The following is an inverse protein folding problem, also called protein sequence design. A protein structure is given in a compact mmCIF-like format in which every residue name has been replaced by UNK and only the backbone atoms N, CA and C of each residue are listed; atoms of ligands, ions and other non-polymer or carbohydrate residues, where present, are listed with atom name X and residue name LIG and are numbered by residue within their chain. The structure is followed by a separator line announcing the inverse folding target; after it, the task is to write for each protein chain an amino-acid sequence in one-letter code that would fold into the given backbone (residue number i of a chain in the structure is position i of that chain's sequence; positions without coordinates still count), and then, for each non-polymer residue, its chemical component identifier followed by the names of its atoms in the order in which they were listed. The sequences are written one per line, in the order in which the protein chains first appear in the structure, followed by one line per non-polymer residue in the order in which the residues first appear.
data_IF_114186997740
#
_entry.id   IF_114186997740
#
_cell.length_a   1.000
_cell.length_b   1.000
_cell.length_c   1.000
_cell.angle_alpha   90.00
_cell.angle_beta   90.00
_cell.angle_gamma   90.00
#
_symmetry.space_group_name_H-M   'P 1'
#
loop_
_entity.id
_entity.type
_entity.pdbx_description
1 polymer ?
#
# COMPACT_ATOMS: atom_id res chain seq x y z
N UNK A 1 6.52 1.25 -0.87
CA UNK A 1 6.90 0.37 0.30
C UNK A 1 6.39 -0.38 0.25
N UNK A 2 5.07 -0.61 0.84
CA UNK A 2 4.45 -2.22 0.87
C UNK A 2 4.93 -3.52 -0.12
N UNK A 3 4.84 -2.98 -1.49
CA UNK A 3 5.06 -4.49 -2.42
C UNK A 3 6.84 -4.66 -1.61
N UNK A 4 7.71 -3.76 -1.92
CA UNK A 4 9.39 -4.36 -1.38
C UNK A 4 9.00 -5.21 0.48
N UNK A 5 8.48 -4.42 1.15
CA UNK A 5 8.15 -5.13 2.46
C UNK A 5 7.75 -6.65 1.91
N UNK A 6 6.74 -7.23 1.37
CA UNK A 6 6.33 -8.51 0.67
C UNK A 6 7.31 -9.33 0.45
N UNK A 7 7.74 -8.93 -0.37
CA UNK A 7 9.22 -9.12 -1.68
C UNK A 7 10.13 -10.01 -0.53
N UNK A 8 10.29 -9.04 0.25
CA UNK A 8 11.87 -9.05 0.98
C UNK A 8 11.05 -10.45 2.00
N UNK A 9 10.16 -10.16 2.68
CA UNK A 9 9.26 -10.94 3.34
C UNK A 9 9.45 -12.77 3.01
N UNK A 10 8.85 -12.63 1.50
CA UNK A 10 9.07 -14.09 0.96
C UNK A 10 10.05 -14.17 0.61
N UNK A 11 11.16 -13.42 0.86
CA UNK A 11 12.93 -13.95 0.43
C UNK A 11 12.98 -13.70 -1.03
N UNK A 12 12.06 -13.42 -1.76
CA UNK A 12 12.41 -13.23 -3.57
C UNK A 12 13.33 -12.37 -3.56
N UNK A 13 14.37 -13.08 -4.58
CA UNK A 13 15.62 -11.74 -4.93
C UNK A 13 14.79 -11.36 -6.40
N UNK A 14 15.07 -9.86 -6.34
CA UNK A 14 14.53 -9.02 -7.24
C UNK A 14 16.09 -8.05 -7.95
N UNK A 15 15.64 -8.00 -9.24
CA UNK A 15 16.71 -6.75 -10.07
C UNK A 15 15.86 -5.48 -9.42
N UNK A 16 16.34 -4.55 -8.71
CA UNK A 16 15.67 -3.59 -8.28
C UNK A 16 16.55 -2.45 -8.63
N UNK A 17 15.58 -1.67 -9.51
CA UNK A 17 15.94 -0.59 -11.02
C UNK A 17 14.96 1.10 -10.27
N UNK A 18 16.01 1.48 -9.87
CA UNK A 18 15.50 2.89 -9.17
C UNK A 18 15.12 4.10 -10.38
N UNK A 19 14.19 4.92 -9.84
CA UNK A 19 14.15 6.09 -11.18
C UNK A 19 13.64 6.84 -10.49
N UNK A 20 14.29 8.14 -11.69
CA UNK A 20 13.53 9.33 -11.25
C UNK A 20 12.45 10.20 -11.14
N UNK A 21 11.16 9.81 -10.55
CA UNK A 21 9.75 10.74 -11.20
C UNK A 21 9.57 11.42 -11.78
N UNK A 22 10.62 12.23 -12.09
CA UNK A 22 10.84 13.53 -12.98
C UNK A 22 11.22 13.66 -14.31
N UNK A 23 11.55 11.77 -14.35
CA UNK A 23 12.52 11.87 -15.73
C UNK A 23 12.25 10.04 -15.79
N UNK A 24 10.86 9.88 -15.66
CA UNK A 24 10.58 8.46 -16.23
C UNK A 24 11.25 7.65 -17.24
N UNK A 25 11.86 6.50 -17.24
CA UNK A 25 12.18 6.29 -18.42
C UNK A 25 10.92 5.27 -19.49
N UNK A 26 11.30 5.30 -20.64
CA UNK A 26 10.43 4.42 -21.76
C UNK A 26 10.44 3.46 -21.36
N UNK A 27 11.06 2.88 -20.67
CA UNK A 27 11.13 1.30 -20.19
C UNK A 27 10.28 0.88 -19.60
N UNK A 28 9.86 2.00 -18.21
CA UNK A 28 8.41 2.09 -17.67
C UNK A 28 7.62 2.22 -18.24
N UNK A 29 7.03 2.88 -19.17
CA UNK A 29 5.79 2.91 -19.78
C UNK A 29 5.63 2.25 -21.03
N UNK A 30 6.90 1.16 -21.40
CA UNK A 30 6.71 -0.26 -22.01
C UNK A 30 6.20 -1.52 -20.91
N UNK A 31 6.69 -1.08 -19.64
CA UNK A 31 6.32 -2.68 -18.64
C UNK A 31 4.63 -2.04 -18.72
N UNK A 32 4.64 -0.71 -17.79
CA UNK A 32 3.02 0.01 -17.54
C UNK A 32 2.46 1.03 -18.56
N UNK A 33 2.00 1.15 -18.96
CA UNK A 33 1.01 2.25 -19.83
C UNK A 33 0.82 3.30 -18.37
N UNK A 34 0.47 2.92 -17.26
CA UNK A 34 0.34 3.76 -16.00
C UNK A 34 1.02 5.02 -16.02
N UNK A 35 2.57 4.10 -16.30
CA UNK A 35 3.82 5.31 -15.80
C UNK A 35 4.27 5.46 -14.32
N UNK A 36 3.43 4.58 -13.21
CA UNK A 36 2.94 4.17 -11.75
C UNK A 36 3.95 3.38 -11.84
N UNK A 37 4.70 3.73 -10.35
CA UNK A 37 5.48 2.77 -9.38
C UNK A 37 4.91 2.10 -8.56
N UNK A 38 5.19 0.90 -7.85
CA UNK A 38 5.83 0.11 -8.36
C UNK A 38 5.70 -0.72 -9.76
N UNK A 39 6.53 -0.93 -10.42
CA UNK A 39 6.17 -2.56 -11.24
C UNK A 39 6.79 -3.34 -10.84
N UNK A 40 6.65 -4.66 -11.13
CA UNK A 40 7.38 -5.78 -11.35
C UNK A 40 7.03 -6.79 -12.39
N UNK A 41 8.03 -7.01 -12.90
CA UNK A 41 8.32 -7.64 -14.39
C UNK A 41 8.79 -9.24 -13.89
N UNK A 42 7.97 -10.20 -14.19
CA UNK A 42 8.43 -10.91 -13.78
C UNK A 42 9.36 -12.04 -14.93
N UNK A 43 9.87 -13.29 -14.73
CA UNK A 43 11.14 -13.75 -15.53
C UNK A 43 10.22 -14.63 -16.88
N UNK A 44 8.75 -14.95 -16.51
CA UNK A 44 7.87 -15.45 -18.11
C UNK A 44 7.51 -13.77 -18.91
N UNK A 45 7.58 -12.60 -18.53
CA UNK A 45 7.28 -11.55 -19.17
C UNK A 45 6.29 -10.76 -18.82
N UNK A 46 5.46 -11.02 -17.69
CA UNK A 46 4.31 -11.28 -17.66
C UNK A 46 4.34 -9.71 -16.39
N UNK A 47 3.46 -8.95 -16.41
CA UNK A 47 3.50 -7.96 -15.38
C UNK A 47 2.56 -7.58 -14.26
N UNK A 48 3.26 -7.19 -13.01
CA UNK A 48 2.55 -6.58 -11.97
C UNK A 48 2.59 -5.22 -11.28
N UNK A 49 1.37 -4.50 -11.79
CA UNK A 49 1.75 -2.85 -12.00
C UNK A 49 0.72 -2.11 -10.51
N UNK A 50 0.28 -2.95 -10.02
CA UNK A 50 -0.29 -2.50 -8.59
C UNK A 50 0.20 -3.01 -7.28
N UNK A 51 0.49 -1.51 -6.57
CA UNK A 51 1.72 -2.20 -5.57
C UNK A 51 1.25 -3.68 -4.48
N UNK A 52 -0.12 -3.52 -4.19
CA UNK A 52 -1.41 -4.66 -3.52
C UNK A 52 -0.94 -5.70 -4.18
N UNK A 53 -1.21 -5.89 -5.83
CA UNK A 53 -1.61 -7.18 -6.13
C UNK A 53 0.07 -7.38 -6.50
N UNK A 54 1.43 -6.87 -6.30
CA UNK A 54 2.73 -7.16 -5.98
C UNK A 54 2.81 -7.64 -5.03
N UNK A 55 2.16 -7.36 -3.68
CA UNK A 55 1.95 -7.95 -2.37
C UNK A 55 1.37 -9.42 -2.25
N UNK A 56 0.39 -9.66 -2.88
CA UNK A 56 -0.45 -11.05 -3.29
C UNK A 56 0.55 -11.82 -3.82
N UNK A 57 0.96 -11.56 -4.74
CA UNK A 57 1.76 -12.20 -5.83
C UNK A 57 3.33 -12.78 -4.95
N UNK A 58 3.91 -11.85 -3.99
CA UNK A 58 4.91 -12.56 -3.09
C UNK A 58 4.33 -13.54 -2.12
N UNK A 59 3.37 -13.13 -1.30
CA UNK A 59 2.32 -14.24 -0.34
C UNK A 59 2.28 -15.57 -1.06
N UNK A 60 1.84 -15.66 -2.09
CA UNK A 60 1.70 -16.81 -2.59
C UNK A 60 2.94 -17.84 -3.30
N UNK A 61 4.08 -17.23 -3.26
CA UNK A 61 5.21 -17.58 -3.48
C UNK A 61 5.77 -18.49 -2.44
N UNK A 62 5.26 -18.15 -0.62
CA UNK A 62 5.85 -18.20 -0.16
C UNK A 62 4.45 -18.73 1.32
N UNK A 63 5.03 -19.71 2.46
CA UNK A 63 4.28 -19.90 3.74
C UNK A 63 4.37 -18.64 4.64
N UNK A 64 2.97 -17.92 4.77
CA UNK A 64 2.61 -16.92 5.33
C UNK A 64 1.94 -17.02 6.21
N UNK A 65 1.90 -15.95 7.62
CA UNK A 65 1.50 -16.25 8.77
C UNK A 65 0.59 -14.55 8.25
N UNK A 66 0.83 -13.99 7.69
CA UNK A 66 0.12 -12.86 7.00
C UNK A 66 -1.40 -12.87 7.00
N UNK A 67 -2.03 -13.86 6.47
CA UNK A 67 -3.28 -14.17 5.94
C UNK A 67 -3.79 -15.01 6.73
N UNK A 68 -3.33 -15.72 8.12
CA UNK A 68 -4.16 -16.49 8.76
C UNK A 68 -5.52 -16.23 9.28
N UNK A 69 -5.77 -14.75 9.39
CA UNK A 69 -6.84 -14.49 10.55
C UNK A 69 -7.61 -13.05 9.65
N UNK A 70 -8.96 -13.77 9.78
CA UNK A 70 -9.93 -12.75 8.76
C UNK A 70 -9.65 -12.11 7.69
N UNK A 71 -8.56 -12.91 6.34
CA UNK A 71 -8.56 -12.29 5.47
C UNK A 71 -9.47 -11.15 5.45
N UNK A 72 -10.79 -12.02 4.95
CA UNK A 72 -11.57 -10.91 3.90
C UNK A 72 -12.30 -9.86 5.03
N UNK A 73 -11.67 -9.25 6.38
CA UNK A 73 -12.11 -7.89 6.84
C UNK A 73 -10.27 -7.58 6.64
N UNK A 74 -9.46 -7.88 6.32
CA UNK A 74 -8.14 -7.33 6.33
C UNK A 74 -7.91 -6.74 4.58
N UNK A 75 -8.91 -7.31 3.74
CA UNK A 75 -8.91 -7.10 2.21
C UNK A 75 -9.86 -5.44 2.36
N UNK A 76 -10.83 -5.79 3.05
CA UNK A 76 -12.04 -4.54 3.47
C UNK A 76 -11.14 -3.22 3.93
N UNK A 77 -10.48 -3.67 4.97
CA UNK A 77 -9.51 -2.51 5.86
C UNK A 77 -8.39 -1.56 4.63
N UNK A 78 -7.61 -2.29 4.20
CA UNK A 78 -6.94 -2.00 3.17
C UNK A 78 -7.88 -1.53 1.20
N UNK A 79 -8.70 -2.06 1.32
CA UNK A 79 -9.75 -1.08 0.37
C UNK A 79 -10.55 0.07 0.67
N UNK A 80 -10.37 -0.08 1.91
CA UNK A 80 -11.42 1.15 2.77
C UNK A 80 -9.74 2.27 3.04
N UNK A 81 -8.59 2.16 3.55
CA UNK A 81 -7.39 2.37 3.25
C UNK A 81 -7.24 3.58 2.06
N UNK A 82 -7.00 2.49 0.82
CA UNK A 82 -6.41 2.83 -0.39
C UNK A 82 -7.52 3.68 -0.94
N UNK A 83 -8.67 3.66 -1.03
CA UNK A 83 -9.87 4.40 -1.86
C UNK A 83 -10.40 5.64 -0.80
N UNK A 84 -10.31 5.67 1.00
CA UNK A 84 -10.79 6.85 1.89
C UNK A 84 -9.75 7.10 1.85
N UNK A 85 -9.36 6.76 2.89
CA UNK A 85 -7.78 7.59 3.73
C UNK A 85 -6.86 7.82 2.33
N UNK A 86 -6.31 7.25 1.69
CA UNK A 86 -5.24 8.22 0.79
C UNK A 86 -5.95 9.41 0.07
N UNK A 87 -7.27 9.27 -0.99
CA UNK A 87 -7.50 10.47 -1.34
C UNK A 87 -7.53 11.45 -0.11
N UNK A 88 -7.73 11.52 1.22
CA UNK A 88 -7.84 12.56 1.86
C UNK A 88 -6.51 13.06 2.08
N UNK A 89 -5.75 12.02 2.27
CA UNK A 89 -4.03 12.34 2.70
C UNK A 89 -3.52 12.71 1.43
N UNK A 90 -3.96 12.88 0.14
CA UNK A 90 -3.46 13.61 -0.71
C UNK A 90 -4.16 15.29 -0.54
N UNK A 91 -5.20 15.37 -0.76
CA UNK A 91 -6.07 16.68 -0.95
C UNK A 91 -5.13 17.19 0.94
N UNK A 92 -5.33 16.42 1.81
CA UNK A 92 -4.33 17.27 2.80
C UNK A 92 -3.02 17.54 2.67
N UNK A 93 -2.12 16.52 2.24
CA UNK A 93 -1.16 17.16 1.61
C UNK A 93 -0.43 17.91 0.58
N UNK A 94 -1.37 18.36 -0.26
CA UNK A 94 -1.47 18.93 -1.44
C UNK A 94 -2.24 20.02 -1.55
N UNK A 95 -2.57 20.57 -0.42
CA UNK A 95 -3.61 21.45 0.21
C UNK A 95 -4.24 22.96 -1.02
N UNK A 96 -3.01 23.19 -1.14
CA UNK A 96 -2.74 24.69 -2.38
C UNK A 96 -3.62 24.08 -3.43
N UNK A 97 -3.29 23.13 -3.78
CA UNK A 97 -3.78 22.12 -5.27
C UNK A 97 -5.87 21.73 -4.93
N UNK A 98 -6.35 22.50 -3.68
CA UNK A 98 -7.63 21.54 -3.22
C UNK A 98 -8.22 22.81 -2.52
N UNK A 99 -8.55 23.54 -3.25
CA UNK A 99 -8.49 25.42 -2.97
C UNK A 99 -10.18 25.27 -1.96
N UNK A 100 -10.52 23.96 -2.03
CA UNK A 100 -12.38 24.30 -2.09
C UNK A 100 -12.66 24.29 -0.52
N UNK A 101 -11.55 23.52 0.00
CA UNK A 101 -12.19 23.05 1.35
C UNK A 101 -10.66 23.97 2.11
N UNK A 102 -11.01 24.48 3.55
CA UNK A 102 -9.67 24.73 4.44
C UNK A 102 -8.85 23.47 4.97
N UNK A 103 -7.44 23.71 5.05
CA UNK A 103 -6.35 22.95 5.23
C UNK A 103 -6.54 22.04 6.54
N UNK A 104 -7.45 22.37 7.51
CA UNK A 104 -8.04 21.62 8.55
C UNK A 104 -9.12 20.71 8.25
N UNK A 105 -10.01 21.09 7.21
CA UNK A 105 -10.93 20.23 7.22
C UNK A 105 -10.37 18.85 6.44
N UNK A 106 -9.18 18.80 5.64
CA UNK A 106 -8.95 17.53 4.73
C UNK A 106 -8.04 16.87 6.02
N UNK A 107 -7.30 17.70 7.07
CA UNK A 107 -6.44 17.08 8.75
C UNK A 107 -7.51 16.32 9.26
N UNK A 108 -8.78 16.76 9.61
CA UNK A 108 -9.87 16.37 10.32
C UNK A 108 -10.19 15.18 9.51
N UNK A 109 -10.25 14.64 8.38
CA UNK A 109 -10.79 13.94 7.33
C UNK A 109 -9.65 12.61 7.92
N UNK A 110 -8.51 12.82 7.33
CA UNK A 110 -7.43 11.85 8.17
C UNK A 110 -7.23 11.81 9.51
N UNK A 111 -7.23 12.40 10.19
CA UNK A 111 -7.62 12.41 11.76
C UNK A 111 -9.36 11.11 12.14
N UNK A 112 -10.15 11.60 11.68
CA UNK A 112 -11.26 10.79 11.49
C UNK A 112 -10.81 9.21 11.56
N UNK A 113 -10.62 8.86 9.95
CA UNK A 113 -9.94 7.46 9.99
C UNK A 113 -9.00 6.81 10.71
N UNK A 114 -7.83 7.60 11.29
CA UNK A 114 -6.54 7.26 11.78
C UNK A 114 -6.65 6.91 13.01
N UNK A 115 -8.18 8.19 13.85
CA UNK A 115 -8.92 7.07 14.78
C UNK A 115 -9.35 6.16 15.24
N UNK A 116 -9.84 5.71 13.84
CA UNK A 116 -10.55 3.87 14.44
C UNK A 116 -9.54 2.94 14.40
N UNK A 117 -8.21 3.17 13.39
CA UNK A 117 -7.06 2.28 13.66
C UNK A 117 -6.16 2.34 15.37
N UNK A 118 -6.87 3.71 15.41
CA UNK A 118 -5.61 4.05 17.24
C UNK A 118 -6.94 3.41 17.78
N UNK A 119 -8.06 3.51 17.94
CA UNK A 119 -9.02 2.67 18.57
C UNK A 119 -8.60 1.10 18.79
N UNK A 120 -8.36 0.41 17.40
CA UNK A 120 -7.85 -1.00 17.49
C UNK A 120 -6.80 -1.26 18.25
N UNK A 121 -5.85 -0.53 17.82
CA UNK A 121 -4.40 -0.47 18.40
C UNK A 121 -4.42 -0.38 19.97
N UNK A 122 -5.21 0.03 20.61
CA UNK A 122 -4.98 0.59 22.08
C UNK A 122 -5.51 -0.91 22.36
N UNK A 123 -6.28 -1.44 22.28
CA UNK A 123 -6.30 -3.25 22.52
C UNK A 123 -5.25 -4.51 21.91
N UNK A 124 -4.58 -4.32 20.62
CA UNK A 124 -3.86 -4.91 20.08
C UNK A 124 -2.81 -4.56 19.50
N UNK A 125 -1.80 -5.05 19.69
CA UNK A 125 -0.24 -4.88 18.91
C UNK A 125 -0.30 -4.71 17.86
N UNK A 126 -1.48 -5.46 16.93
CA UNK A 126 -1.62 -4.97 15.53
C UNK A 126 -3.08 -4.82 15.05
N UNK A 127 -3.60 -4.78 14.01
CA UNK A 127 -4.73 -4.12 13.36
C UNK A 127 -5.38 -5.51 13.43
N UNK A 128 -4.77 -6.75 13.13
CA UNK A 128 -5.85 -7.99 13.94
C UNK A 128 -5.44 -9.23 14.49
N UNK A 129 -4.71 -8.35 15.77
CA UNK A 129 -3.78 -9.32 16.68
C UNK A 129 -2.56 -9.03 17.80
N UNK A 130 -2.36 -10.05 17.80
CA UNK A 130 -1.01 -10.03 18.46
C UNK A 130 0.52 -10.03 17.13
N UNK A 131 0.15 -10.24 16.14
CA UNK A 131 1.14 -10.30 15.28
C UNK A 131 0.67 -9.77 13.98
N UNK A 132 1.37 -9.23 13.32
CA UNK A 132 1.74 -8.87 12.19
C UNK A 132 0.89 -9.31 10.66
N UNK A 133 0.13 -8.72 10.38
CA UNK A 133 -0.66 -9.43 9.34
C UNK A 133 -0.71 -8.60 8.00
N UNK A 134 -1.05 -9.01 7.09
CA UNK A 134 -1.19 -8.21 5.40
C UNK A 134 -1.58 -6.94 5.58
N UNK A 135 -2.86 -6.47 6.64
CA UNK A 135 -3.34 -5.53 6.57
C UNK A 135 -2.20 -4.20 7.19
N UNK A 136 -1.45 -4.49 8.00
CA UNK A 136 -0.68 -3.68 9.17
C UNK A 136 0.33 -3.36 8.13
N UNK A 137 0.88 -4.65 7.40
CA UNK A 137 2.11 -4.28 6.27
C UNK A 137 1.34 -3.23 5.23
N UNK A 138 0.35 -3.55 4.68
CA UNK A 138 0.05 -2.86 3.50
C UNK A 138 -0.43 -1.08 3.76
N UNK A 139 -1.02 -1.23 5.03
CA UNK A 139 -1.64 0.32 5.69
C UNK A 139 -0.76 1.35 5.95
N UNK A 140 0.34 0.63 6.62
CA UNK A 140 1.47 1.39 7.51
C UNK A 140 3.06 2.38 6.52
N UNK A 141 2.99 1.78 5.78
CA UNK A 141 4.20 2.10 4.99
C UNK A 141 3.26 3.11 3.77
N UNK A 142 2.33 4.39 3.83
CA UNK A 142 2.18 5.38 3.26
C UNK A 142 2.85 6.35 3.14
#
# INVERSE_FOLDING_TARGET
MRARMALAYANITIELREILLSDRPDELYTASSKGTVPVLQLPNGSVIDESFDIMKWALEQTKTDWLDINYEDQLLMIKTNDEEFKPWLNKYKYHQRHPEQAYEYYQNKCVEILSKYEQILSNNSFLFGKKPQISDVAILPL
#
